data_IF_115462355193
#
_entry.id   IF_115462355193
#
_cell.length_a   1.000
_cell.length_b   1.000
_cell.length_c   1.000
_cell.angle_alpha   90.00
_cell.angle_beta   90.00
_cell.angle_gamma   90.00
#
_symmetry.space_group_name_H-M   'P 1'
#
loop_
_entity.id
_entity.type
_entity.pdbx_description
1 polymer ?
#
# COMPACT_ATOMS: atom_id res chain seq x y z
N UNK A 1 -19.77 1.52 4.30
CA UNK A 1 -18.16 1.71 4.89
C UNK A 1 -18.32 2.92 4.57
N UNK A 2 -18.08 3.44 5.49
CA UNK A 2 -16.77 5.01 5.55
C UNK A 2 -15.57 4.98 5.67
N UNK A 3 -14.43 5.26 4.84
CA UNK A 3 -13.11 4.84 5.40
C UNK A 3 -12.49 6.55 4.78
N UNK A 4 -11.87 7.32 6.06
CA UNK A 4 -11.47 8.75 5.60
C UNK A 4 -9.90 8.52 4.78
N UNK A 5 -8.97 7.66 4.81
CA UNK A 5 -7.87 7.76 4.75
C UNK A 5 -8.01 5.89 3.48
N UNK A 6 -6.94 6.23 2.06
CA UNK A 6 -6.55 5.07 1.62
C UNK A 6 -5.02 4.86 1.56
N UNK A 7 -4.81 3.82 2.28
CA UNK A 7 -3.05 3.33 2.30
C UNK A 7 -2.76 2.49 1.13
N UNK A 8 -1.63 2.67 0.22
CA UNK A 8 -0.76 1.40 0.06
C UNK A 8 -0.22 1.38 0.80
N UNK A 9 0.23 -0.16 1.04
CA UNK A 9 1.15 -1.12 1.90
C UNK A 9 1.63 -2.38 0.68
N UNK A 10 2.94 -1.95 0.19
CA UNK A 10 3.89 -2.71 -0.91
C UNK A 10 5.13 -3.24 -0.56
N UNK A 11 5.51 -4.36 -0.72
CA UNK A 11 6.81 -4.48 -1.50
C UNK A 11 6.64 -4.99 -3.28
N UNK A 12 7.46 -3.92 -3.64
CA UNK A 12 7.36 -3.90 -5.23
C UNK A 12 8.57 -3.43 -5.36
N UNK A 13 9.53 -4.73 -5.47
CA UNK A 13 11.25 -4.15 -6.59
C UNK A 13 11.25 -4.00 -8.26
N UNK A 14 10.24 -4.34 -8.43
CA UNK A 14 10.36 -3.86 -10.31
C UNK A 14 9.24 -2.67 -10.62
N UNK A 15 8.73 -2.17 -9.06
CA UNK A 15 7.40 -0.47 -9.01
C UNK A 15 6.05 -1.88 -9.95
N UNK A 16 6.07 -2.97 -10.57
CA UNK A 16 4.54 -3.20 -10.39
C UNK A 16 3.25 -3.51 -9.37
N UNK A 17 3.74 -3.99 -8.60
CA UNK A 17 2.96 -4.46 -7.42
C UNK A 17 2.29 -2.48 -7.14
N UNK A 18 3.45 -1.89 -7.13
CA UNK A 18 2.62 -0.23 -6.90
C UNK A 18 1.80 0.28 -7.90
N UNK A 19 2.53 0.29 -9.12
CA UNK A 19 1.69 0.84 -9.97
C UNK A 19 -0.07 -0.32 -10.29
N UNK A 20 -0.21 -1.29 -10.13
CA UNK A 20 -1.61 -2.03 -9.82
C UNK A 20 -2.25 -1.70 -8.38
N UNK A 21 -1.31 -1.48 -7.66
CA UNK A 21 -1.99 -0.72 -6.50
C UNK A 21 -3.01 0.85 -6.38
N UNK A 22 -2.04 1.58 -7.40
CA UNK A 22 -2.01 2.72 -7.76
C UNK A 22 -3.57 2.82 -8.59
N UNK A 23 -3.29 1.93 -9.47
CA UNK A 23 -4.58 2.08 -9.84
C UNK A 23 -5.91 1.35 -9.67
N UNK A 24 -5.84 0.23 -8.96
CA UNK A 24 -6.83 -0.17 -8.11
C UNK A 24 -7.67 1.18 -7.42
N UNK A 25 -7.19 1.99 -6.64
CA UNK A 25 -7.17 3.02 -5.41
C UNK A 25 -8.19 3.87 -6.39
N UNK A 26 -7.60 3.98 -7.68
CA UNK A 26 -8.04 4.80 -8.88
C UNK A 26 -9.30 4.62 -9.34
N UNK A 27 -9.39 2.93 -9.76
CA UNK A 27 -10.63 2.34 -10.03
C UNK A 27 -11.73 2.54 -9.15
N UNK A 28 -11.59 2.08 -7.97
CA UNK A 28 -12.31 2.07 -7.12
C UNK A 28 -12.97 3.92 -6.78
N UNK A 29 -12.14 4.81 -7.18
CA UNK A 29 -12.59 6.03 -7.08
C UNK A 29 -11.98 6.88 -5.77
N UNK A 30 -10.73 6.63 -4.98
CA UNK A 30 -10.53 6.91 -3.95
C UNK A 30 -9.01 6.96 -3.68
N UNK A 31 -8.68 8.34 -3.55
CA UNK A 31 -6.94 9.04 -3.78
C UNK A 31 -5.94 8.64 -2.68
N UNK A 32 -5.06 8.30 -3.04
CA UNK A 32 -4.08 7.64 -1.84
C UNK A 32 -3.64 8.41 -1.02
N UNK A 33 -3.71 8.37 0.35
CA UNK A 33 -3.47 9.34 1.42
C UNK A 33 -1.90 9.14 1.64
N UNK A 34 -1.67 7.52 1.59
CA UNK A 34 -0.35 7.36 2.52
C UNK A 34 0.23 6.22 1.78
N UNK A 35 1.81 6.11 1.28
CA UNK A 35 1.88 4.81 0.72
C UNK A 35 3.22 4.60 1.55
N UNK A 36 3.32 3.05 1.86
CA UNK A 36 4.22 2.15 2.35
C UNK A 36 5.14 1.10 1.63
N UNK A 37 6.04 1.49 1.53
CA UNK A 37 7.23 0.66 0.48
C UNK A 37 8.20 -0.30 1.40
N UNK A 38 7.50 -1.41 1.64
CA UNK A 38 7.96 -2.01 2.71
C UNK A 38 9.70 -3.27 1.78
N UNK A 39 9.60 -2.44 0.29
CA UNK A 39 10.92 -2.85 -0.32
C UNK A 39 12.18 -2.35 0.20
N UNK A 40 11.99 -1.47 0.85
CA UNK A 40 13.38 -0.79 1.72
C UNK A 40 13.52 -1.69 2.85
N UNK A 41 14.59 -2.24 3.30
CA UNK A 41 15.22 -2.60 4.31
C UNK A 41 14.95 -2.10 5.86
N UNK A 42 14.71 -1.11 5.24
CA UNK A 42 14.64 0.30 6.77
C UNK A 42 13.64 0.45 7.17
N UNK A 43 12.34 0.25 5.78
CA UNK A 43 10.79 0.35 6.72
C UNK A 43 10.64 -0.99 7.34
N UNK A 44 11.03 -2.10 6.70
CA UNK A 44 10.49 -3.23 7.58
C UNK A 44 11.23 -3.33 9.09
N UNK A 45 12.07 -2.53 9.39
CA UNK A 45 12.55 -2.83 10.36
C UNK A 45 12.29 -2.25 11.41
N UNK A 46 11.06 -0.86 11.04
CA UNK A 46 10.02 -0.08 11.88
C UNK A 46 8.79 -0.66 12.42
N UNK A 47 8.09 -0.46 13.65
CA UNK A 47 7.15 -0.95 13.55
C UNK A 47 6.27 -0.42 12.94
N UNK A 48 4.98 -1.11 12.57
CA UNK A 48 3.85 -0.99 12.06
C UNK A 48 3.60 0.27 12.51
N UNK A 49 2.71 0.84 11.40
CA UNK A 49 2.15 2.21 11.69
C UNK A 49 0.85 1.76 12.04
N UNK A 50 -0.26 2.67 13.13
CA UNK A 50 -1.66 2.80 12.61
C UNK A 50 -2.14 2.91 11.99
N UNK A 51 -2.99 1.68 11.46
CA UNK A 51 -3.94 2.03 9.86
C UNK A 51 -5.40 2.98 10.40
N UNK A 52 -5.98 3.13 11.99
CA UNK A 52 -6.87 3.86 12.32
C UNK A 52 -8.05 3.39 11.31
N UNK A 53 -8.73 4.36 10.83
CA UNK A 53 -10.12 4.20 10.11
C UNK A 53 -9.95 4.62 8.23
N UNK A 54 -8.79 3.37 7.87
CA UNK A 54 -8.55 3.78 6.94
C UNK A 54 -8.79 2.25 5.44
N UNK A 55 -8.96 2.38 4.49
CA UNK A 55 -8.75 1.07 3.95
C UNK A 55 -7.30 1.00 3.39
N UNK A 56 -6.77 -0.03 3.39
CA UNK A 56 -5.35 -0.51 3.37
C UNK A 56 -5.87 -1.66 1.88
N UNK A 57 -4.87 -0.96 1.17
CA UNK A 57 -4.59 -2.19 0.18
C UNK A 57 -2.96 -2.64 -0.03
N UNK A 58 -2.98 -3.77 0.09
CA UNK A 58 -2.00 -4.35 0.16
C UNK A 58 -1.01 -5.56 -1.13
N UNK A 59 -0.47 -5.01 -1.16
CA UNK A 59 0.46 -6.14 -2.49
C UNK A 59 1.58 -6.74 -2.60
N UNK A 60 1.71 -7.83 -2.63
CA UNK A 60 3.63 -8.53 -3.07
C UNK A 60 3.18 -9.17 -4.33
N UNK A 61 4.49 -9.43 -4.94
CA UNK A 61 5.08 -10.21 -6.14
C UNK A 61 5.27 -11.73 -5.55
N UNK A 62 4.94 -12.56 -6.16
CA UNK A 62 4.96 -13.91 -6.34
C UNK A 62 6.61 -14.39 -6.08
N UNK A 63 6.95 -14.70 -5.34
CA UNK A 63 8.71 -15.60 -5.48
C UNK A 63 8.19 -17.37 -5.62
N UNK A 64 9.21 -17.56 -5.78
CA UNK A 64 9.10 -19.43 -5.74
C UNK A 64 10.44 -19.78 -4.83
#
# INVERSE_FOLDING_TARGET
>A
MSFNNTILLYFSPTATTRIILEEIAKGIGKDVSVTIDITSPEVRNQPPPEFGDALVLIGAPVYG
#
